data_IF_276324173923
#
_entry.id   IF_276324173923
#
_cell.length_a   1.000
_cell.length_b   1.000
_cell.length_c   1.000
_cell.angle_alpha   90.00
_cell.angle_beta   90.00
_cell.angle_gamma   90.00
#
_symmetry.space_group_name_H-M   'P 1'
#
loop_
_entity.id
_entity.type
_entity.pdbx_description
1 polymer ?
#
# COMPACT_ATOMS: atom_id res chain seq x y z
N UNK A 1 -2.50 23.30 -3.11
CA UNK A 1 -2.90 21.95 -3.56
C UNK A 1 -3.42 22.17 -4.97
N UNK A 2 -2.64 21.21 -6.12
CA UNK A 2 -3.72 21.75 -7.46
C UNK A 2 -3.53 20.05 -7.84
N UNK A 3 -4.65 19.76 -8.22
CA UNK A 3 -5.56 18.29 -9.00
C UNK A 3 -5.62 18.55 -10.41
N UNK A 4 -5.14 17.87 -11.32
CA UNK A 4 -5.51 17.44 -13.03
C UNK A 4 -5.57 16.04 -12.97
N UNK A 5 -6.47 15.98 -13.68
CA UNK A 5 -6.76 14.69 -14.29
C UNK A 5 -5.94 14.59 -15.55
N UNK A 6 -5.66 13.39 -15.59
CA UNK A 6 -3.94 13.01 -17.10
C UNK A 6 -4.90 12.47 -17.76
N UNK A 7 -5.62 10.83 -17.30
CA UNK A 7 -5.73 9.72 -17.43
C UNK A 7 -7.26 8.88 -17.46
N UNK A 8 -7.35 7.85 -17.80
CA UNK A 8 -8.12 7.22 -17.45
C UNK A 8 -8.19 5.69 -18.04
N UNK A 9 -8.48 4.91 -16.84
CA UNK A 9 -8.32 3.70 -16.85
C UNK A 9 -9.03 2.95 -17.32
N UNK A 10 -9.89 1.53 -18.34
CA UNK A 10 -10.33 0.87 -18.73
C UNK A 10 -10.91 -0.03 -17.24
N UNK A 11 -10.43 0.54 -16.23
CA UNK A 11 -10.63 -0.40 -15.14
C UNK A 11 -10.64 -0.33 -13.71
N UNK A 12 -11.78 -0.84 -12.74
CA UNK A 12 -11.77 -0.45 -11.37
C UNK A 12 -10.78 -1.02 -10.58
N UNK A 13 -9.50 -0.51 -9.83
CA UNK A 13 -8.27 -1.21 -8.79
C UNK A 13 -8.61 -0.57 -8.19
N UNK A 14 -7.97 -1.81 -6.90
CA UNK A 14 -7.57 -1.01 -5.80
C UNK A 14 -6.53 0.01 -5.62
N UNK A 15 -5.26 -0.91 -5.34
CA UNK A 15 -3.72 -0.33 -5.10
C UNK A 15 -2.62 -1.00 -6.37
N UNK A 16 -1.63 -0.65 -6.23
CA UNK A 16 -1.00 -0.32 -7.49
C UNK A 16 0.37 0.64 -7.23
N UNK A 17 1.41 0.22 -8.18
CA UNK A 17 3.07 1.07 -8.09
C UNK A 17 3.19 0.90 -9.28
N UNK A 18 4.13 1.90 -9.32
CA UNK A 18 4.90 3.03 -10.86
C UNK A 18 6.01 1.47 -10.81
N UNK A 19 6.68 1.93 -11.89
CA UNK A 19 7.91 0.94 -11.95
C UNK A 19 8.47 1.76 -13.35
N UNK A 20 9.31 2.66 -13.36
CA UNK A 20 9.57 3.42 -15.04
C UNK A 20 8.26 4.00 -15.53
N UNK A 21 8.21 3.43 -16.80
CA UNK A 21 7.22 3.58 -17.66
C UNK A 21 5.91 2.49 -17.22
N UNK A 22 6.30 1.55 -16.55
CA UNK A 22 4.96 0.56 -16.07
C UNK A 22 4.24 1.28 -14.70
N UNK A 23 2.78 0.65 -15.00
CA UNK A 23 2.01 1.08 -14.14
C UNK A 23 1.27 -0.28 -13.60
N UNK A 24 1.92 -0.86 -12.65
CA UNK A 24 0.64 -2.00 -12.02
C UNK A 24 -0.70 -1.51 -10.94
N UNK A 25 -1.67 -2.40 -11.67
CA UNK A 25 -2.96 -1.91 -10.85
C UNK A 25 -3.49 -3.27 -10.52
N UNK A 26 -3.78 -3.42 -9.48
CA UNK A 26 -4.34 -4.74 -8.33
C UNK A 26 -6.22 -4.32 -8.10
N UNK A 27 -6.40 -6.04 -8.39
CA UNK A 27 -8.16 -5.82 -7.51
C UNK A 27 -7.80 -6.34 -6.30
N UNK A 28 -8.93 -6.15 -5.81
CA UNK A 28 -8.93 -6.81 -4.21
C UNK A 28 -9.28 -7.74 -4.58
N UNK A 29 -9.14 -8.96 -5.47
CA UNK A 29 -9.30 -10.43 -5.74
C UNK A 29 -7.70 -11.25 -5.94
N UNK A 30 -6.71 -10.08 -6.05
CA UNK A 30 -5.14 -10.63 -6.50
C UNK A 30 -5.14 -10.69 -8.17
N UNK A 31 -6.47 -10.11 -8.93
CA UNK A 31 -5.82 -9.88 -10.56
C UNK A 31 -5.45 -8.50 -10.49
N UNK A 32 -3.94 -8.62 -11.42
CA UNK A 32 -3.11 -7.55 -11.95
C UNK A 32 -3.14 -6.96 -13.19
N UNK A 33 -3.14 -6.01 -13.49
CA UNK A 33 -2.92 -5.34 -14.75
C UNK A 33 -2.00 -4.64 -14.78
N UNK A 34 -1.01 -4.40 -16.11
CA UNK A 34 0.26 -3.80 -16.25
C UNK A 34 0.00 -2.65 -17.49
N UNK A 35 -0.06 -1.50 -17.33
CA UNK A 35 -0.28 -0.05 -18.42
C UNK A 35 1.07 0.27 -18.47
N UNK A 36 1.28 0.78 -20.00
CA UNK A 36 2.15 1.84 -20.36
C UNK A 36 1.42 3.07 -19.64
N UNK A 37 2.65 3.71 -18.88
CA UNK A 37 2.42 4.89 -18.31
C UNK A 37 2.95 6.12 -19.06
N UNK A 38 3.21 5.97 -20.13
CA UNK A 38 4.37 6.96 -21.33
C UNK A 38 3.14 7.78 -21.43
N UNK A 39 2.07 8.10 -21.81
CA UNK A 39 0.72 8.66 -22.15
C UNK A 39 0.54 9.68 -21.15
N UNK A 40 1.23 9.26 -19.91
CA UNK A 40 0.80 10.36 -19.02
C UNK A 40 1.95 11.07 -19.00
N UNK A 41 2.70 11.24 -19.76
CA UNK A 41 3.69 12.48 -19.95
C UNK A 41 3.28 13.40 -21.16
N UNK A 42 2.06 13.16 -21.93
CA UNK A 42 0.95 13.92 -23.00
C UNK A 42 -0.17 14.07 -22.12
N UNK A 43 -0.77 15.62 -22.50
CA UNK A 43 -2.34 15.77 -22.17
C UNK A 43 -3.45 14.90 -22.51
N UNK A 44 -3.08 13.65 -21.90
CA UNK A 44 -5.22 12.78 -22.26
C UNK A 44 -4.53 11.89 -22.65
N UNK A 45 -5.48 10.95 -22.18
CA UNK A 45 -5.98 9.33 -23.22
C UNK A 45 -6.56 8.13 -22.30
N UNK A 46 -6.53 7.13 -22.97
CA UNK A 46 -6.91 6.07 -22.04
C UNK A 46 -5.60 5.18 -22.24
N UNK A 47 -4.77 4.80 -21.19
CA UNK A 47 -3.61 3.67 -20.47
C UNK A 47 -3.49 2.38 -21.81
N UNK A 48 -2.83 2.66 -22.22
CA UNK A 48 -2.79 0.82 -23.11
C UNK A 48 -2.63 -0.29 -21.94
N UNK A 49 -2.80 -1.07 -22.02
CA UNK A 49 -2.51 -2.22 -21.63
C UNK A 49 -1.54 -3.27 -22.35
N UNK A 50 -0.65 -3.90 -21.36
CA UNK A 50 0.28 -3.92 -21.86
C UNK A 50 -0.02 -5.60 -21.56
N UNK A 51 -0.57 -5.91 -20.21
CA UNK A 51 -0.64 -7.05 -19.72
C UNK A 51 -1.32 -7.61 -18.33
N UNK A 52 -2.19 -9.10 -18.30
CA UNK A 52 -2.90 -9.04 -17.47
C UNK A 52 -2.07 -10.49 -16.32
N UNK A 53 -2.23 -10.80 -15.40
CA UNK A 53 -1.45 -11.75 -13.99
C UNK A 53 -2.04 -11.66 -12.97
N UNK A 54 -2.21 -13.15 -12.60
CA UNK A 54 -3.26 -13.55 -11.18
C UNK A 54 -1.77 -13.19 -10.44
N UNK A 55 -1.90 -13.51 -8.85
CA UNK A 55 -1.03 -13.56 -7.99
C UNK A 55 -1.42 -15.07 -7.27
N UNK A 56 0.28 -15.90 -7.66
CA UNK A 56 -0.05 -16.75 -6.82
C UNK A 56 -0.28 -16.80 -5.52
N UNK A 57 -0.27 -17.86 -5.05
CA UNK A 57 -1.00 -17.90 -3.54
C UNK A 57 -2.14 -16.98 -3.10
N UNK A 58 -3.08 -16.86 -4.09
CA UNK A 58 -4.38 -16.18 -3.51
C UNK A 58 -5.33 -16.64 -2.19
N UNK A 59 -5.32 -17.92 -2.44
CA UNK A 59 -6.07 -18.53 -1.90
C UNK A 59 -5.99 -18.92 -0.27
N UNK A 60 -4.73 -19.03 0.10
CA UNK A 60 -4.63 -18.96 1.98
C UNK A 60 -4.11 -16.97 2.19
N UNK A 61 -3.90 -16.18 1.20
CA UNK A 61 -3.81 -14.98 1.62
C UNK A 61 -4.71 -13.69 1.27
N UNK A 62 -5.50 -14.47 0.98
CA UNK A 62 -7.30 -13.84 0.30
C UNK A 62 -7.11 -12.29 0.29
N UNK A 63 -6.73 -11.55 -0.90
CA UNK A 63 -5.98 -10.75 -0.50
C UNK A 63 -6.44 -9.03 -0.78
N UNK A 64 -6.09 -8.20 -0.30
CA UNK A 64 -6.56 -7.01 -0.45
C UNK A 64 -5.63 -6.16 -0.34
N UNK A 65 -4.94 -5.42 -1.29
CA UNK A 65 -4.48 -4.00 -1.88
C UNK A 65 -4.67 -3.04 -1.54
N UNK A 66 -4.05 -2.71 -0.01
CA UNK A 66 -3.99 -1.14 0.20
C UNK A 66 -2.76 -0.23 -0.02
N UNK A 67 -1.37 -1.27 -0.32
CA UNK A 67 -0.29 -0.51 -0.26
C UNK A 67 0.42 -1.23 -0.71
N UNK A 68 0.90 -0.80 -2.27
CA UNK A 68 2.02 -1.84 -3.20
C UNK A 68 3.14 -0.38 -3.49
N UNK A 69 4.15 -0.79 -3.52
CA UNK A 69 5.54 -0.37 -3.71
C UNK A 69 6.92 -1.27 -4.14
N UNK A 70 7.47 -0.58 -5.34
CA UNK A 70 8.77 -1.64 -5.84
C UNK A 70 9.67 -1.00 -5.03
N UNK A 71 11.01 -2.05 -4.17
CA UNK A 71 11.66 -2.48 -3.63
C UNK A 71 12.93 -1.77 -4.26
N UNK A 72 13.87 -2.11 -3.45
CA UNK A 72 15.37 -1.76 -4.49
C UNK A 72 16.42 -3.19 -4.68
N UNK A 73 15.39 -4.39 -3.54
CA UNK A 73 16.06 -5.83 -3.47
C UNK A 73 15.70 -6.05 -5.00
N UNK A 74 16.46 -6.98 -5.72
CA UNK A 74 16.03 -7.96 -6.90
C UNK A 74 16.08 -9.62 -6.04
N UNK A 75 15.47 -9.82 -6.64
CA UNK A 75 15.03 -11.55 -6.26
C UNK A 75 16.35 -12.15 -7.08
N UNK A 76 16.38 -12.06 -8.45
CA UNK A 76 17.81 -12.67 -9.28
C UNK A 76 18.25 -11.12 -9.98
N UNK A 77 19.28 -10.55 -9.50
CA UNK A 77 20.06 -9.51 -10.23
C UNK A 77 19.84 -9.23 -11.72
N UNK A 78 19.59 -10.71 -12.36
CA UNK A 78 18.82 -10.52 -14.15
C UNK A 78 17.76 -10.08 -14.35
N UNK A 79 16.69 -9.78 -12.78
CA UNK A 79 15.36 -9.43 -12.98
C UNK A 79 15.07 -8.21 -13.94
N UNK A 80 13.82 -7.99 -13.94
CA UNK A 80 13.44 -6.50 -14.91
C UNK A 80 13.12 -6.05 -13.60
N UNK A 81 12.27 -6.56 -12.79
CA UNK A 81 11.66 -5.20 -11.85
C UNK A 81 12.37 -6.28 -10.49
N UNK A 82 12.43 -5.35 -9.44
CA UNK A 82 12.57 -4.91 -8.33
C UNK A 82 11.76 -5.79 -7.56
N UNK A 83 12.15 -6.76 -6.00
CA UNK A 83 10.75 -7.04 -5.42
C UNK A 83 9.64 -5.88 -5.02
N UNK A 84 8.08 -6.20 -5.37
CA UNK A 84 6.77 -5.61 -5.20
C UNK A 84 6.36 -6.18 -3.74
N UNK A 85 6.51 -5.32 -2.75
CA UNK A 85 6.20 -5.15 -1.52
C UNK A 85 4.53 -4.98 -1.42
N UNK A 86 3.39 -5.41 -0.95
CA UNK A 86 2.14 -5.31 -1.48
C UNK A 86 1.78 -5.79 0.28
N UNK A 87 0.54 -4.43 0.51
CA UNK A 87 0.13 -5.07 2.09
C UNK A 87 -1.22 -5.33 1.65
N UNK A 88 -1.21 -6.75 1.97
CA UNK A 88 -2.47 -7.45 2.35
C UNK A 88 -3.29 -7.53 3.11
N UNK A 89 -4.04 -7.11 3.10
CA UNK A 89 -5.39 -7.90 4.11
C UNK A 89 -6.25 -8.97 3.54
N UNK A 90 -5.62 -9.86 4.67
CA UNK A 90 -7.06 -10.64 4.65
C UNK A 90 -8.84 -10.29 4.55
N UNK A 91 -9.27 -10.33 3.41
CA UNK A 91 -10.86 -9.94 2.86
C UNK A 91 -11.57 -9.97 4.02
N UNK A 92 -11.73 -10.12 5.38
CA UNK A 92 -12.74 -10.72 6.14
C UNK A 92 -13.61 -12.08 5.49
N UNK A 93 -13.33 -12.53 4.90
CA UNK A 93 -14.00 -13.78 4.00
C UNK A 93 -14.54 -14.96 4.85
N UNK A 94 -13.84 -15.20 5.47
CA UNK A 94 -12.99 -16.12 6.41
C UNK A 94 -13.54 -15.53 7.93
N UNK A 95 -14.45 -16.44 8.72
CA UNK A 95 -14.83 -16.52 10.17
C UNK A 95 -13.73 -16.14 10.90
N UNK A 96 -12.58 -17.20 10.76
CA UNK A 96 -11.49 -17.35 11.31
C UNK A 96 -10.31 -16.71 11.13
N UNK A 97 -10.71 -15.20 9.94
CA UNK A 97 -9.62 -14.28 9.54
C UNK A 97 -9.20 -13.52 11.15
N UNK A 98 -7.98 -13.75 11.19
CA UNK A 98 -7.61 -13.06 12.34
C UNK A 98 -7.20 -11.09 12.32
N UNK A 99 -7.64 -10.85 11.37
CA UNK A 99 -7.81 -9.32 11.03
C UNK A 99 -6.44 -8.50 11.10
N UNK A 100 -5.02 -9.43 10.57
CA UNK A 100 -3.94 -9.03 10.27
C UNK A 100 -3.87 -8.88 9.11
N UNK A 101 -3.51 -7.75 9.21
CA UNK A 101 -2.63 -7.26 8.40
C UNK A 101 -0.94 -7.81 7.65
N UNK A 102 -0.96 -7.94 6.29
CA UNK A 102 0.41 -8.80 6.66
C UNK A 102 1.09 -7.75 5.20
N UNK A 103 2.74 -7.84 5.13
CA UNK A 103 3.10 -7.37 4.30
C UNK A 103 3.55 -8.56 3.35
N UNK A 104 3.59 -9.24 1.74
CA UNK A 104 3.84 -10.23 1.35
C UNK A 104 5.12 -9.22 0.21
N UNK A 105 5.78 -10.17 -0.18
CA UNK A 105 6.88 -9.80 -1.01
C UNK A 105 6.85 -10.44 -2.35
N UNK A 106 6.87 -9.94 -3.48
CA UNK A 106 6.72 -11.22 -4.49
C UNK A 106 8.06 -10.64 -5.43
N UNK A 107 8.62 -11.63 -6.20
CA UNK A 107 9.07 -11.88 -7.94
C UNK A 107 8.22 -11.60 -8.75
N UNK A 108 7.77 -10.23 -9.60
CA UNK A 108 7.59 -10.36 -10.75
C UNK A 108 8.63 -10.53 -11.69
N UNK A 109 8.38 -11.57 -12.72
CA UNK A 109 8.44 -11.99 -13.80
C UNK A 109 8.08 -11.32 -15.08
N UNK A 110 8.62 -10.82 -16.42
CA UNK A 110 7.64 -11.23 -17.61
C UNK A 110 8.36 -12.28 -18.69
N UNK A 111 7.94 -12.97 -19.85
CA UNK A 111 8.15 -13.45 -20.88
C UNK A 111 7.34 -12.73 -21.98
N UNK A 112 7.45 -11.90 -23.14
CA UNK A 112 7.15 -11.07 -23.61
C UNK A 112 6.16 -10.63 -23.72
N UNK A 113 4.96 -10.55 -23.30
CA UNK A 113 3.69 -9.85 -22.56
C UNK A 113 2.99 -10.50 -21.57
N UNK A 114 3.41 -11.66 -21.28
CA UNK A 114 2.75 -12.69 -19.52
C UNK A 114 3.72 -12.09 -18.88
N UNK A 115 2.78 -11.77 -17.52
CA UNK A 115 3.85 -11.79 -16.20
C UNK A 115 3.24 -12.54 -15.25
N UNK A 116 4.19 -12.48 -14.44
CA UNK A 116 4.07 -13.90 -13.73
C UNK A 116 4.16 -13.11 -12.24
N UNK A 117 3.79 -13.79 -11.01
CA UNK A 117 3.52 -12.92 -9.59
C UNK A 117 3.84 -13.61 -8.89
N UNK A 118 4.88 -14.33 -8.45
CA UNK A 118 5.17 -15.08 -7.35
C UNK A 118 5.45 -14.75 -5.95
N UNK A 119 5.00 -15.00 -4.78
CA UNK A 119 5.21 -14.63 -3.30
C UNK A 119 6.64 -15.38 -2.74
N UNK A 120 7.46 -14.73 -2.50
CA UNK A 120 8.90 -15.06 -1.64
C UNK A 120 9.45 -14.83 -0.77
N UNK A 121 8.06 -13.99 -0.17
CA UNK A 121 8.90 -13.61 1.76
C UNK A 121 7.36 -13.03 2.37
N UNK A 122 7.15 -13.07 3.61
CA UNK A 122 6.03 -12.54 3.99
C UNK A 122 6.50 -11.65 5.38
N UNK A 123 6.23 -10.61 5.97
CA UNK A 123 6.34 -9.73 6.63
C UNK A 123 5.18 -9.58 7.61
N UNK A 124 4.72 -9.70 8.73
CA UNK A 124 4.11 -9.98 9.71
C UNK A 124 4.21 -8.94 10.92
N UNK A 125 3.54 -9.01 11.71
CA UNK A 125 3.79 -7.71 13.24
C UNK A 125 3.47 -8.81 14.02
N UNK A 126 4.50 -9.42 14.88
CA UNK A 126 4.27 -10.46 15.92
C UNK A 126 3.59 -9.76 17.23
N UNK A 127 3.30 -8.73 17.75
CA UNK A 127 2.88 -8.15 19.29
C UNK A 127 1.33 -7.73 18.96
N UNK A 128 0.43 -8.72 17.92
CA UNK A 128 -1.01 -8.01 17.71
C UNK A 128 -1.79 -8.19 18.92
N UNK A 129 -1.33 -8.96 19.80
CA UNK A 129 -2.34 -9.13 20.97
C UNK A 129 -1.93 -7.86 22.33
N UNK A 130 -0.70 -7.29 22.26
CA UNK A 130 0.04 -6.22 23.02
C UNK A 130 -1.19 -4.94 22.50
N UNK A 131 -2.35 -5.13 23.42
CA UNK A 131 -3.19 -3.82 23.48
C UNK A 131 -2.91 -2.66 24.46
N UNK A 132 -1.62 -2.77 25.14
CA UNK A 132 -0.68 -0.97 25.18
C UNK A 132 0.25 -0.44 24.08
N UNK A 133 0.58 -1.52 23.46
CA UNK A 133 1.57 -0.95 22.15
C UNK A 133 0.38 -0.51 21.18
N UNK A 134 -0.80 -1.25 20.80
CA UNK A 134 -2.02 -0.93 19.75
C UNK A 134 -2.97 0.50 20.32
N UNK A 135 -2.94 0.90 21.89
CA UNK A 135 -3.97 1.74 22.24
C UNK A 135 -5.18 1.24 22.24
N UNK A 136 -5.90 0.00 22.12
CA UNK A 136 -6.94 -1.06 22.44
C UNK A 136 -7.18 -0.22 23.46
N UNK A 137 -8.66 0.20 23.95
CA UNK A 137 -9.61 -0.11 24.96
C UNK A 137 -9.94 -0.86 25.77
N UNK A 138 -10.09 -2.27 25.16
CA UNK A 138 -10.49 -3.30 25.50
C UNK A 138 -11.82 -3.37 25.48
N UNK A 139 -12.78 -2.35 25.94
CA UNK A 139 -14.08 -2.46 25.88
C UNK A 139 -15.21 -2.95 24.67
N UNK A 140 -14.33 -2.20 23.27
CA UNK A 140 -14.79 -1.98 22.26
C UNK A 140 -14.84 -3.33 21.04
N UNK A 141 -15.28 -4.15 20.76
CA UNK A 141 -14.83 -5.21 20.31
C UNK A 141 -14.25 -4.64 18.65
N UNK A 142 -12.96 -4.39 18.70
CA UNK A 142 -11.84 -3.76 17.68
C UNK A 142 -11.98 -4.42 16.03
N UNK A 143 -12.82 -3.76 15.03
CA UNK A 143 -13.20 -4.24 13.80
C UNK A 143 -12.02 -3.96 12.81
N UNK A 144 -10.77 -3.80 12.71
CA UNK A 144 -10.27 -3.32 11.61
C UNK A 144 -9.16 -4.48 11.43
N UNK A 145 -8.11 -3.83 10.33
CA UNK A 145 -6.81 -4.74 10.37
C UNK A 145 -5.73 -4.28 11.20
N UNK A 146 -4.74 -5.12 12.14
CA UNK A 146 -3.57 -4.54 12.56
C UNK A 146 -2.90 -3.94 11.45
N UNK A 147 -2.03 -3.45 11.58
CA UNK A 147 -0.40 -3.40 10.51
C UNK A 147 -0.52 -3.38 9.35
N UNK A 148 -0.93 -1.62 8.99
CA UNK A 148 -1.15 -1.56 7.63
C UNK A 148 0.81 -1.17 7.18
N UNK A 149 1.11 -1.27 6.14
CA UNK A 149 2.82 -1.36 5.53
C UNK A 149 2.51 -0.15 4.96
N UNK A 150 3.78 0.44 4.93
CA UNK A 150 4.31 1.57 3.66
C UNK A 150 5.75 0.84 3.43
N UNK A 151 6.69 0.93 2.67
CA UNK A 151 7.88 1.04 2.39
C UNK A 151 8.88 2.39 1.97
N UNK A 152 10.12 2.42 2.85
CA UNK A 152 10.21 3.67 2.22
C UNK A 152 11.80 3.40 2.33
N UNK A 153 11.85 3.14 0.34
CA UNK A 153 12.73 2.39 -0.29
C UNK A 153 14.26 3.51 -0.21
N UNK A 154 14.20 4.90 0.11
CA UNK A 154 15.19 5.88 0.00
C UNK A 154 15.91 5.35 1.90
N UNK A 155 15.16 4.83 2.80
CA UNK A 155 16.01 4.81 3.86
C UNK A 155 16.12 3.44 4.11
N UNK A 156 15.55 2.41 2.88
CA UNK A 156 15.46 0.91 3.30
C UNK A 156 14.71 0.54 4.95
N UNK A 157 13.52 1.31 4.95
CA UNK A 157 12.48 1.33 6.45
C UNK A 157 11.20 0.50 5.98
N UNK A 158 10.81 -0.03 6.86
CA UNK A 158 9.20 -0.58 6.96
C UNK A 158 8.98 0.32 7.98
N UNK A 159 7.18 0.82 7.51
CA UNK A 159 6.68 1.47 8.33
C UNK A 159 5.53 0.61 8.78
N UNK A 160 5.46 0.50 9.84
CA UNK A 160 3.64 -0.42 10.13
C UNK A 160 2.73 0.40 10.77
N UNK A 161 1.91 0.39 10.61
CA UNK A 161 1.03 1.49 11.13
C UNK A 161 -0.50 1.13 11.18
N UNK A 162 -0.84 1.52 12.81
CA UNK A 162 -2.90 1.44 12.71
C UNK A 162 -3.31 2.31 13.09
N UNK A 163 -4.69 2.28 13.04
CA UNK A 163 -6.19 3.38 13.10
C UNK A 163 -6.88 2.71 13.78
N UNK A 164 -6.23 1.83 15.02
CA UNK A 164 -6.72 1.18 15.67
C UNK A 164 -6.71 1.94 17.43
N UNK A 165 -7.28 2.85 17.80
CA UNK A 165 -6.95 3.23 19.20
C UNK A 165 -8.27 4.23 19.28
N UNK A 166 -8.87 3.81 20.79
CA UNK A 166 -9.78 4.13 21.21
C UNK A 166 -9.64 6.22 21.59
N UNK A 167 -8.34 6.43 21.59
CA UNK A 167 -7.91 7.44 21.26
C UNK A 167 -7.86 8.52 19.98
N UNK A 168 -8.26 7.73 19.34
CA UNK A 168 -8.73 8.18 17.80
C UNK A 168 -7.44 8.85 17.29
N UNK A 169 -6.28 8.07 17.31
CA UNK A 169 -5.21 8.66 16.69
C UNK A 169 -4.64 7.49 15.14
N UNK A 170 -3.55 7.80 14.46
CA UNK A 170 -2.68 7.20 13.87
C UNK A 170 -1.71 6.71 14.53
N UNK A 171 -1.34 4.91 15.47
CA UNK A 171 -0.10 4.75 15.23
C UNK A 171 0.78 4.67 14.50
N UNK A 172 1.75 5.12 14.08
CA UNK A 172 3.18 4.20 13.10
C UNK A 172 4.26 3.55 14.17
N UNK A 173 4.65 2.72 13.52
CA UNK A 173 5.77 1.78 13.85
C UNK A 173 7.00 1.63 12.93
N UNK A 174 8.16 2.27 12.89
CA UNK A 174 9.54 2.44 12.08
C UNK A 174 10.27 1.11 12.67
N UNK A 175 10.22 0.23 11.25
CA UNK A 175 11.42 -0.98 11.59
C UNK A 175 12.24 -0.68 10.46
N UNK A 176 13.47 -1.89 10.27
CA UNK A 176 14.42 -1.82 9.46
C UNK A 176 13.59 -2.49 8.26
N UNK A 177 13.73 -2.29 6.89
CA UNK A 177 13.36 -3.34 5.88
C UNK A 177 13.77 -4.69 5.83
N UNK A 178 13.21 -5.69 6.47
CA UNK A 178 13.72 -6.99 5.99
C UNK A 178 14.39 -7.39 4.69
N UNK A 179 15.81 -8.24 4.35
CA UNK A 179 16.10 -8.38 3.55
C UNK A 179 15.25 -10.00 3.23
N UNK A 180 15.57 -10.26 2.06
CA UNK A 180 14.88 -11.36 1.38
C UNK A 180 15.28 -12.52 2.09
N UNK A 181 16.21 -13.02 2.57
CA UNK A 181 17.38 -13.46 3.16
C UNK A 181 16.69 -13.83 4.86
N UNK A 182 15.89 -13.17 5.28
CA UNK A 182 15.38 -12.80 6.88
C UNK A 182 14.46 -14.04 6.89
N UNK A 183 14.04 -14.40 8.25
CA UNK A 183 12.97 -14.91 8.66
C UNK A 183 12.93 -16.14 8.21
N UNK A 184 12.39 -17.32 8.87
CA UNK A 184 12.13 -18.99 9.14
C UNK A 184 10.95 -19.31 8.14
N UNK A 185 11.77 -20.42 7.73
CA UNK A 185 10.55 -21.47 7.01
C UNK A 185 9.31 -21.38 7.02
N UNK A 186 8.11 -20.81 6.19
CA UNK A 186 6.76 -21.23 6.88
C UNK A 186 6.25 -22.56 5.89
N UNK A 187 5.80 -23.41 6.02
CA UNK A 187 4.90 -24.78 5.71
C UNK A 187 3.60 -24.17 5.09
N UNK A 188 3.15 -23.44 5.43
CA UNK A 188 1.84 -22.98 5.16
C UNK A 188 1.69 -21.82 3.49
N UNK A 189 2.73 -21.03 4.09
CA UNK A 189 3.47 -20.32 2.73
C UNK A 189 4.14 -20.92 1.40
N UNK A 190 5.25 -21.57 2.10
CA UNK A 190 6.35 -22.25 1.15
C UNK A 190 7.72 -21.28 1.40
N UNK A 191 7.43 -19.98 2.02
CA UNK A 191 8.20 -18.81 1.98
C UNK A 191 8.95 -18.49 3.20
N UNK A 192 9.80 -17.62 3.16
CA UNK A 192 10.20 -16.80 4.51
C UNK A 192 9.37 -15.66 5.12
N UNK A 193 8.90 -16.10 6.58
CA UNK A 193 8.13 -15.58 6.92
C UNK A 193 9.16 -14.43 8.06
N UNK A 194 8.95 -13.39 8.19
CA UNK A 194 9.02 -12.21 9.07
C UNK A 194 8.40 -11.91 9.90
N UNK A 195 8.71 -12.10 11.28
CA UNK A 195 7.92 -11.59 12.53
C UNK A 195 8.09 -10.49 12.83
N UNK A 196 8.20 -9.07 12.75
CA UNK A 196 8.50 -8.21 13.56
C UNK A 196 8.14 -8.01 14.63
N UNK A 197 8.73 -8.01 15.84
CA UNK A 197 8.44 -8.07 17.38
C UNK A 197 9.06 -6.70 18.02
N UNK A 198 8.07 -6.42 18.99
CA UNK A 198 8.38 -5.19 20.06
C UNK A 198 9.82 -4.80 20.03
N UNK A 199 10.50 -5.57 20.33
CA UNK A 199 12.28 -5.23 20.01
C UNK A 199 12.77 -4.77 19.04
N UNK A 200 12.03 -4.86 17.87
CA UNK A 200 12.46 -4.26 16.62
C UNK A 200 11.93 -2.96 16.44
N UNK A 201 11.46 -2.48 17.11
CA UNK A 201 10.80 -0.62 16.68
C UNK A 201 11.91 -0.13 16.83
N UNK A 202 11.87 0.34 15.96
CA UNK A 202 13.02 1.47 15.97
C UNK A 202 12.54 2.85 16.11
N UNK A 203 11.31 2.93 15.92
CA UNK A 203 10.52 4.78 16.70
C UNK A 203 9.07 4.46 16.12
N UNK A 204 8.58 5.12 17.12
CA UNK A 204 7.19 5.49 17.31
C UNK A 204 6.73 6.71 17.24
N UNK A 205 5.68 7.04 16.97
CA UNK A 205 4.99 7.90 17.09
C UNK A 205 3.48 7.89 16.75
N UNK A 206 2.45 9.05 16.80
CA UNK A 206 1.00 9.32 16.48
C UNK A 206 0.38 10.26 15.79
N UNK A 207 -0.17 10.48 14.91
CA UNK A 207 -1.05 11.93 14.33
C UNK A 207 -2.46 11.80 14.13
N UNK A 208 -3.09 12.40 13.65
CA UNK A 208 -4.24 12.82 13.49
C UNK A 208 -4.69 10.94 12.87
N UNK A 209 -6.09 11.00 12.95
CA UNK A 209 -6.47 9.58 12.77
C UNK A 209 -6.95 9.43 11.27
N UNK A 210 -6.51 8.08 10.75
CA UNK A 210 -6.71 8.20 9.46
C UNK A 210 -8.59 7.22 9.36
N UNK A 211 -9.50 7.31 8.55
CA UNK A 211 -10.50 7.10 8.88
C UNK A 211 -10.50 5.30 7.59
N UNK A 212 -9.92 5.26 6.60
CA UNK A 212 -10.17 4.29 5.98
C UNK A 212 -8.84 4.23 4.41
N UNK A 213 -8.05 3.45 4.42
CA UNK A 213 -6.57 3.66 3.70
C UNK A 213 -7.43 2.61 2.93
N UNK A 214 -7.08 3.65 1.94
CA UNK A 214 -7.29 2.78 0.44
C UNK A 214 -6.30 2.32 -0.67
N UNK A 215 -5.04 3.48 -0.60
CA UNK A 215 -4.02 3.52 -0.67
C UNK A 215 -2.81 4.25 -0.03
N UNK A 216 -1.69 3.61 -0.03
CA UNK A 216 -0.20 3.99 0.38
C UNK A 216 0.95 4.01 -0.39
N UNK A 217 2.04 4.76 -0.38
CA UNK A 217 3.31 4.96 -1.30
C UNK A 217 4.26 5.71 0.09
N UNK A 218 5.76 5.61 0.17
CA UNK A 218 6.62 6.58 0.54
C UNK A 218 7.55 7.12 -0.14
N UNK A 219 7.23 8.46 -0.38
CA UNK A 219 8.33 8.91 -1.60
C UNK A 219 8.77 10.33 -0.76
N UNK A 220 10.31 10.35 -0.68
CA UNK A 220 11.23 11.15 -0.06
C UNK A 220 11.14 11.29 1.60
N UNK A 221 10.64 10.29 1.89
CA UNK A 221 10.81 10.13 3.25
C UNK A 221 9.46 10.40 3.77
N UNK A 222 8.41 10.57 3.17
CA UNK A 222 6.98 10.93 4.04
C UNK A 222 6.15 9.88 3.10
N UNK A 223 5.26 9.56 4.00
CA UNK A 223 4.24 8.54 3.55
C UNK A 223 2.84 9.66 3.00
N UNK A 224 2.73 8.84 1.82
CA UNK A 224 1.29 9.73 1.31
C UNK A 224 0.42 8.54 1.19
N UNK A 225 -0.65 9.07 1.62
CA UNK A 225 -1.95 7.91 1.50
C UNK A 225 -3.24 8.50 0.88
N UNK A 226 -3.85 7.65 0.36
CA UNK A 226 -5.65 8.06 -0.60
C UNK A 226 -6.57 7.04 0.78
N UNK A 227 -7.51 8.08 1.16
CA UNK A 227 -8.51 8.02 2.16
C UNK A 227 -9.79 7.43 1.71
N UNK A 228 -10.92 7.11 1.98
CA UNK A 228 -12.28 6.99 1.34
C UNK A 228 -13.53 5.89 1.27
N UNK A 229 -14.26 5.91 1.17
CA UNK A 229 -14.97 4.73 1.41
C UNK A 229 -16.67 4.88 1.48
N UNK A 230 -17.08 5.87 1.98
CA UNK A 230 -18.48 6.26 1.54
C UNK A 230 -18.69 7.67 1.80
N UNK A 231 -19.91 8.04 2.16
CA UNK A 231 -20.55 9.25 2.30
C UNK A 231 -19.79 9.97 3.58
N UNK A 232 -19.75 8.83 4.83
CA UNK A 232 -19.29 8.99 6.06
C UNK A 232 -18.10 9.28 6.39
N UNK A 233 -17.09 8.59 5.46
CA UNK A 233 -15.60 9.02 4.58
C UNK A 233 -15.43 8.89 4.01
N UNK A 234 -15.08 10.43 3.57
CA UNK A 234 -15.11 10.91 2.55
C UNK A 234 -13.81 10.83 1.55
N UNK A 235 -13.38 11.45 0.19
CA UNK A 235 -12.73 10.77 -0.16
C UNK A 235 -11.22 12.31 0.69
N UNK A 236 -10.15 12.05 0.76
CA UNK A 236 -8.89 12.07 1.42
C UNK A 236 -7.40 11.86 0.83
N UNK A 237 -6.40 12.59 0.75
CA UNK A 237 -5.27 12.18 0.92
C UNK A 237 -4.97 13.04 1.95
N UNK A 238 -3.74 12.63 2.17
CA UNK A 238 -2.84 12.98 3.47
C UNK A 238 -1.30 13.25 2.75
N UNK A 239 -0.16 13.65 4.03
CA UNK A 239 0.74 13.26 3.93
C UNK A 239 1.61 13.50 5.46
N UNK A 240 2.06 12.79 5.83
CA UNK A 240 2.69 12.14 6.66
C UNK A 240 4.55 12.52 7.02
N UNK A 241 4.96 13.06 7.89
CA UNK A 241 6.22 13.08 8.23
C UNK A 241 6.84 12.10 9.33
N UNK A 242 7.62 11.09 8.63
CA UNK A 242 7.77 9.71 10.04
C UNK A 242 8.74 10.98 10.41
N UNK A 243 9.83 11.41 10.30
CA UNK A 243 10.73 12.43 10.84
C UNK A 243 10.84 13.39 11.80
N UNK A 244 9.15 13.93 11.43
CA UNK A 244 9.03 15.10 12.16
C UNK A 244 7.38 14.96 12.91
N UNK A 245 7.42 13.26 13.39
CA UNK A 245 6.28 12.73 13.94
C UNK A 245 4.80 13.48 14.04
N UNK A 246 4.57 13.97 12.73
CA UNK A 246 3.57 14.71 12.31
C UNK A 246 3.04 14.44 10.97
N UNK A 247 1.53 15.19 10.74
CA UNK A 247 1.27 14.91 9.73
C UNK A 247 1.37 16.63 8.83
N UNK A 248 1.95 16.38 7.88
CA UNK A 248 1.96 17.82 7.17
C UNK A 248 0.67 18.33 6.09
N UNK A 249 -0.05 17.66 5.92
CA UNK A 249 -0.96 17.77 5.18
C UNK A 249 -2.21 16.62 5.15
N UNK A 250 -3.87 17.51 5.15
CA UNK A 250 -4.93 16.25 5.28
C UNK A 250 -5.63 17.51 4.48
N UNK A 251 -6.15 16.71 3.19
CA UNK A 251 -7.20 17.42 2.22
C UNK A 251 -8.47 16.59 2.26
N UNK A 252 -9.39 17.12 2.29
CA UNK A 252 -10.77 16.63 1.95
C UNK A 252 -10.98 16.63 0.21
N UNK A 253 -10.85 16.07 -0.49
CA UNK A 253 -11.29 15.68 -2.06
C UNK A 253 -12.45 16.21 -2.42
N UNK A 254 -13.76 16.36 -1.11
CA UNK A 254 -14.85 16.47 -2.01
C UNK A 254 -14.91 17.80 -1.35
N UNK A 255 -14.32 18.89 -0.71
CA UNK A 255 -13.98 20.59 -0.86
C UNK A 255 -13.37 21.00 -1.91
N UNK A 256 -12.97 19.82 -2.89
CA UNK A 256 -12.63 20.05 -4.44
C UNK A 256 -12.92 20.03 -5.40
N UNK A 257 -14.44 19.37 -5.21
CA UNK A 257 -15.00 18.83 -6.25
C UNK A 257 -14.75 17.47 -6.57
N UNK A 258 -14.03 16.90 -5.91
CA UNK A 258 -14.03 15.19 -6.36
C UNK A 258 -14.45 14.49 -5.47
N UNK A 259 -15.78 13.86 -5.50
CA UNK A 259 -16.58 12.83 -4.75
C UNK A 259 -16.74 11.08 -5.05
N UNK A 260 -15.61 11.04 -6.15
CA UNK A 260 -15.84 9.50 -5.93
C UNK A 260 -14.54 9.29 -4.81
N UNK A 261 -14.20 7.91 -4.21
CA UNK A 261 -13.58 7.53 -3.84
C UNK A 261 -12.09 7.55 -4.55
N UNK A 262 -11.16 7.42 -3.22
CA UNK A 262 -10.04 7.61 -4.12
C UNK A 262 -9.53 5.81 -3.66
N UNK A 263 -8.81 5.44 -4.64
CA UNK A 263 -8.07 3.89 -4.49
C UNK A 263 -6.65 3.82 -4.19
N UNK A 264 -5.77 4.87 -5.12
CA UNK A 264 -4.56 4.68 -5.04
C UNK A 264 -3.76 6.19 -5.28
N UNK A 265 -2.41 5.72 -5.07
CA UNK A 265 -1.81 7.19 -4.72
C UNK A 265 -0.15 6.80 -4.66
N UNK A 266 0.69 6.89 -5.99
CA UNK A 266 1.92 6.44 -6.07
C UNK A 266 2.89 7.80 -7.08
N UNK A 267 3.90 8.09 -7.24
CA UNK A 267 4.56 8.88 -7.61
C UNK A 267 5.63 7.84 -8.89
N UNK A 268 5.60 8.77 -9.57
CA UNK A 268 5.88 8.82 -11.29
C UNK A 268 7.01 9.52 -11.72
N UNK A 269 8.27 9.79 -11.53
CA UNK A 269 9.02 11.15 -11.96
C UNK A 269 9.05 11.92 -11.10
N UNK A 270 8.68 11.93 -9.97
CA UNK A 270 8.72 13.16 -9.05
C UNK A 270 7.43 13.80 -8.89
N UNK A 271 6.63 13.09 -9.87
CA UNK A 271 5.01 13.78 -10.04
C UNK A 271 4.22 12.58 -8.84
N UNK A 272 3.62 13.18 -7.50
CA UNK A 272 2.16 12.41 -7.28
C UNK A 272 1.26 12.28 -8.43
N UNK A 273 0.51 11.20 -8.25
CA UNK A 273 -0.40 10.49 -8.91
C UNK A 273 -1.21 10.27 -7.54
N UNK A 274 -2.98 10.34 -7.86
CA UNK A 274 -3.94 9.14 -7.53
C UNK A 274 -5.26 8.80 -8.60
N UNK A 275 -5.60 7.36 -8.06
CA UNK A 275 -6.40 7.14 -8.80
C UNK A 275 -7.96 7.23 -8.08
N UNK A 276 -8.97 7.45 -8.62
CA UNK A 276 -10.82 7.09 -8.08
C UNK A 276 -11.00 5.64 -8.42
N UNK A 277 -12.12 5.50 -7.78
CA UNK A 277 -13.03 4.27 -8.16
C UNK A 277 -13.36 3.65 -9.23
N UNK A 278 -13.28 4.62 -10.34
CA UNK A 278 -13.94 4.98 -11.30
C UNK A 278 -12.20 4.42 -12.44
N UNK A 279 -11.51 4.43 -11.94
CA UNK A 279 -10.01 4.24 -12.90
C UNK A 279 -9.36 5.37 -13.12
N UNK A 280 -9.97 7.06 -13.25
CA UNK A 280 -9.57 8.17 -13.33
C UNK A 280 -8.35 8.37 -12.62
N UNK A 281 -7.34 8.86 -13.44
CA UNK A 281 -5.97 8.87 -12.78
C UNK A 281 -5.63 11.13 -12.91
N UNK A 282 -5.25 11.29 -11.71
CA UNK A 282 -5.01 12.77 -11.62
C UNK A 282 -3.71 12.81 -11.29
N UNK A 283 -3.09 13.82 -11.59
CA UNK A 283 -1.55 14.50 -11.51
C UNK A 283 -1.74 15.23 -10.30
N UNK A 284 -1.30 15.18 -8.70
CA UNK A 284 -1.17 15.85 -7.42
C UNK A 284 0.08 16.97 -7.29
N UNK A 285 -0.29 17.77 -6.89
CA UNK A 285 0.66 18.97 -6.38
C UNK A 285 0.46 19.37 -5.08
N UNK A 286 0.98 19.22 -4.02
CA UNK A 286 0.57 18.73 -2.56
C UNK A 286 0.65 20.86 -1.72
N UNK A 287 1.54 21.56 -2.62
CA UNK A 287 2.28 22.50 -2.20
C UNK A 287 2.68 22.71 -0.68
N UNK A 288 3.74 21.51 -0.25
CA UNK A 288 4.44 21.82 0.75
C UNK A 288 5.65 22.63 1.15
#
# INVERSE_FOLDING_TARGET
>A
MKIRQVAKMDFSAQDGAFWGDYMFRFTAWGHGRVYDARPLDAEGGDLPLIGEFDIKKSEPLVPHFNAVVFGNEYFDPADEFPLLYANIYNNYAKAEDRLEGTCCVYRLTRSGTEFEMTLVQVIRVGFTEDKTLWKSDGETPDVRPYGNFVIDTDKSLLHAFVMRDASHTTRYFTFKLPKLADGVMSEEYGVRVVTLEQDDILDQFDTDYHLFIQGACCHEGKIYSSEGFNADVPPSLRVIDPAAHRQLCAVNLVELGYTVEAEWIDFRHGICCYSDAHGTIYEVDFEL
#
